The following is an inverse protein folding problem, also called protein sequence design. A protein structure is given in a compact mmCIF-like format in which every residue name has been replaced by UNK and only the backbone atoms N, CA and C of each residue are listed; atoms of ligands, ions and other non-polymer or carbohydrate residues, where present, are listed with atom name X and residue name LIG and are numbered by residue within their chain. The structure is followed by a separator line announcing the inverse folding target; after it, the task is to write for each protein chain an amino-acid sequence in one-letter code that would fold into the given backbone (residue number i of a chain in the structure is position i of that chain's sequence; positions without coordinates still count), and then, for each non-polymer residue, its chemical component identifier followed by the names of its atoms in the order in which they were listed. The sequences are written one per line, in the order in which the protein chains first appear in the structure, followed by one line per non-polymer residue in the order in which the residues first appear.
data_IF_005082678736
#
_entry.id   IF_005082678736
#
_cell.length_a   1.000
_cell.length_b   1.000
_cell.length_c   1.000
_cell.angle_alpha   90.00
_cell.angle_beta   90.00
_cell.angle_gamma   90.00
#
_symmetry.space_group_name_H-M   'P 1'
#
loop_
_entity.id
_entity.type
_entity.pdbx_description
1 polymer ?
#
# COMPACT_ATOMS: atom_id res chain seq x y z
N UNK A 1 -69.62 -7.30 52.32
CA UNK A 1 -69.41 -5.70 53.02
C UNK A 1 -68.21 -5.95 52.20
N UNK A 2 -67.75 -5.10 51.14
CA UNK A 2 -66.85 -3.84 51.70
C UNK A 2 -65.47 -3.94 52.60
N UNK A 3 -64.29 -3.82 52.24
CA UNK A 3 -63.74 -2.41 51.98
C UNK A 3 -62.81 -2.38 50.53
N UNK A 4 -63.04 -1.22 49.75
CA UNK A 4 -61.38 -0.40 48.95
C UNK A 4 -61.47 1.03 49.90
N UNK A 5 -59.83 0.99 50.30
CA UNK A 5 -59.61 2.47 49.95
C UNK A 5 -58.24 2.52 49.49
N UNK A 6 -58.07 3.04 48.26
CA UNK A 6 -57.03 4.04 47.96
C UNK A 6 -55.72 3.98 48.63
N UNK A 7 -54.25 3.72 48.04
CA UNK A 7 -53.17 3.67 48.23
C UNK A 7 -52.32 4.39 47.29
N UNK A 8 -51.59 5.68 47.32
CA UNK A 8 -50.97 6.00 46.39
C UNK A 8 -49.88 5.76 45.14
N UNK A 9 -49.86 5.69 43.87
CA UNK A 9 -48.74 5.19 43.14
C UNK A 9 -48.38 6.46 42.73
N UNK A 10 -47.30 7.21 43.23
CA UNK A 10 -46.36 7.90 43.37
C UNK A 10 -44.71 6.73 42.76
N UNK A 11 -44.61 7.17 42.07
CA UNK A 11 -43.36 6.57 41.16
C UNK A 11 -43.05 6.75 39.69
N UNK A 12 -42.49 7.90 39.78
CA UNK A 12 -41.67 8.37 38.88
C UNK A 12 -40.10 7.90 38.70
N UNK A 13 -40.34 6.44 37.18
CA UNK A 13 -39.14 5.90 37.12
C UNK A 13 -39.01 6.16 35.53
N UNK A 14 -39.30 7.09 34.85
CA UNK A 14 -38.30 7.07 33.82
C UNK A 14 -36.82 6.64 33.47
N UNK A 15 -36.99 5.37 33.70
CA UNK A 15 -35.55 4.76 33.87
C UNK A 15 -34.84 4.75 32.33
N UNK A 16 -34.17 6.04 31.91
CA UNK A 16 -33.37 6.72 30.95
C UNK A 16 -32.34 5.67 30.63
N UNK A 17 -32.78 5.00 29.52
CA UNK A 17 -31.73 4.08 29.21
C UNK A 17 -30.25 4.75 28.54
N UNK A 18 -29.32 5.20 29.74
CA UNK A 18 -28.46 5.38 29.39
C UNK A 18 -27.42 4.73 28.63
N UNK A 19 -27.36 5.23 27.23
CA UNK A 19 -26.58 4.31 26.35
C UNK A 19 -25.54 4.58 26.61
N UNK A 20 -24.71 3.67 27.93
CA UNK A 20 -23.24 3.59 28.48
C UNK A 20 -22.21 3.42 26.95
N UNK A 21 -21.47 3.89 26.85
CA UNK A 21 -20.57 3.95 25.25
C UNK A 21 -20.28 2.56 25.60
N UNK A 22 -20.21 1.79 24.48
CA UNK A 22 -19.62 0.32 24.28
C UNK A 22 -18.56 0.58 24.84
N UNK A 23 -18.27 -0.37 25.94
CA UNK A 23 -16.77 -0.64 26.26
C UNK A 23 -16.00 -1.69 25.29
N UNK A 24 -15.51 -0.98 23.92
CA UNK A 24 -14.25 -1.77 23.25
C UNK A 24 -13.91 -2.97 23.53
N UNK A 25 -14.60 -4.16 23.16
CA UNK A 25 -13.92 -5.44 23.45
C UNK A 25 -12.47 -5.63 23.61
N UNK A 26 -12.16 -6.56 24.60
CA UNK A 26 -10.76 -6.52 24.48
C UNK A 26 -10.11 -7.39 23.71
N UNK A 27 -8.49 -7.41 23.45
CA UNK A 27 -8.34 -8.20 22.61
C UNK A 27 -8.04 -9.37 23.09
N UNK A 28 -8.27 -10.45 22.30
CA UNK A 28 -8.08 -11.84 22.41
C UNK A 28 -9.66 -12.36 23.14
N UNK A 29 -10.64 -11.97 23.20
CA UNK A 29 -12.56 -11.89 23.45
C UNK A 29 -12.81 -12.38 21.94
N UNK A 30 -13.63 -13.03 21.81
CA UNK A 30 -14.45 -13.35 20.94
C UNK A 30 -15.23 -12.68 19.99
N UNK A 31 -15.54 -11.70 20.66
CA UNK A 31 -16.26 -10.49 20.54
C UNK A 31 -14.91 -9.36 19.96
N UNK A 32 -14.06 -9.53 20.05
CA UNK A 32 -12.86 -8.70 19.43
C UNK A 32 -12.81 -8.90 17.59
N UNK A 33 -13.13 -10.96 17.53
CA UNK A 33 -12.51 -10.87 16.60
C UNK A 33 -13.73 -10.40 15.16
N UNK A 34 -15.02 -10.20 15.89
CA UNK A 34 -16.35 -9.78 15.03
C UNK A 34 -16.19 -8.08 15.03
N UNK A 35 -15.48 -7.61 15.47
CA UNK A 35 -14.96 -6.24 14.68
C UNK A 35 -14.80 -6.11 13.44
N UNK A 36 -15.63 -4.98 12.84
CA UNK A 36 -15.30 -4.58 10.91
C UNK A 36 -13.89 -4.00 11.22
N UNK A 37 -13.18 -5.34 10.64
CA UNK A 37 -11.63 -4.80 10.78
C UNK A 37 -11.50 -3.82 9.80
N UNK A 38 -11.22 -2.33 9.77
CA UNK A 38 -10.78 -1.13 8.79
C UNK A 38 -10.31 -1.85 7.30
N UNK A 39 -10.83 -1.97 6.62
CA UNK A 39 -10.38 -2.62 5.38
C UNK A 39 -8.94 -2.60 4.74
N UNK A 40 -8.56 -3.19 4.60
CA UNK A 40 -7.09 -3.56 4.75
C UNK A 40 -6.53 -2.74 3.30
N UNK A 41 -7.74 -2.84 2.27
CA UNK A 41 -7.27 -2.08 1.02
C UNK A 41 -8.04 -0.71 1.14
N UNK A 42 -7.61 -0.21 0.10
CA UNK A 42 -8.13 1.19 0.08
C UNK A 42 -9.76 1.48 -0.01
N UNK A 43 -10.86 1.40 0.74
CA UNK A 43 -11.99 1.61 0.61
C UNK A 43 -12.69 2.71 -0.60
N UNK A 44 -11.50 3.63 -0.89
CA UNK A 44 -12.18 4.67 -1.52
C UNK A 44 -12.10 4.04 -3.18
N UNK A 45 -13.24 4.38 -3.96
CA UNK A 45 -12.92 3.93 -5.44
C UNK A 45 -12.27 4.70 -6.54
N UNK A 46 -11.06 5.57 -5.71
CA UNK A 46 -10.28 6.66 -6.24
C UNK A 46 -9.24 5.96 -6.31
N UNK A 47 -8.93 6.43 -8.09
CA UNK A 47 -7.33 5.92 -8.01
C UNK A 47 -6.68 6.86 -7.72
N UNK A 48 -5.32 6.06 -6.71
CA UNK A 48 -4.86 6.87 -6.24
C UNK A 48 -3.48 7.15 -6.98
N UNK A 49 -3.38 8.52 -6.94
CA UNK A 49 -2.01 9.07 -7.39
C UNK A 49 -0.68 9.23 -6.29
N UNK A 50 0.02 9.35 -7.02
CA UNK A 50 1.60 9.74 -6.52
C UNK A 50 2.14 10.78 -7.22
N UNK A 51 2.74 11.24 -6.49
CA UNK A 51 3.54 12.04 -6.64
C UNK A 51 4.97 11.86 -6.71
N UNK A 52 6.22 12.53 -7.72
CA UNK A 52 7.55 12.55 -7.73
C UNK A 52 8.37 11.57 -6.96
N UNK A 53 7.85 12.59 -5.41
CA UNK A 53 8.74 12.28 -3.91
C UNK A 53 7.82 10.76 -3.77
N UNK A 54 6.82 10.49 -3.61
CA UNK A 54 6.39 8.82 -3.64
C UNK A 54 6.78 8.06 -4.58
N UNK A 55 6.74 8.25 -5.97
CA UNK A 55 7.14 7.79 -6.76
C UNK A 55 8.33 7.22 -6.63
N UNK A 56 9.91 8.14 -6.20
CA UNK A 56 11.14 7.72 -5.71
C UNK A 56 11.22 6.67 -4.81
N UNK A 57 9.63 7.10 -4.02
CA UNK A 57 10.11 5.97 -2.84
C UNK A 57 9.61 4.42 -3.61
N UNK A 58 8.25 4.60 -4.32
CA UNK A 58 8.52 2.97 -4.89
C UNK A 58 9.11 2.59 -6.14
N UNK A 59 10.00 3.41 -6.50
CA UNK A 59 10.93 2.62 -7.99
C UNK A 59 11.95 4.14 -7.30
N UNK A 60 12.89 3.56 -7.19
CA UNK A 60 14.11 3.81 -6.64
C UNK A 60 15.41 3.99 -8.16
N UNK A 61 14.53 5.30 -9.24
CA UNK A 61 15.35 5.22 -10.63
C UNK A 61 15.17 6.75 -10.52
N UNK A 62 16.60 7.31 -11.07
CA UNK A 62 16.96 8.57 -11.46
C UNK A 62 15.18 9.35 -12.26
N UNK A 63 15.05 10.27 -11.92
CA UNK A 63 14.00 11.19 -12.55
C UNK A 63 14.51 11.10 -14.39
N UNK A 64 15.81 10.95 -14.69
CA UNK A 64 16.44 11.45 -16.18
C UNK A 64 15.82 9.80 -17.16
N UNK A 65 16.06 8.91 -16.23
CA UNK A 65 15.77 7.35 -16.61
C UNK A 65 14.55 7.30 -16.66
N UNK A 66 13.74 7.96 -15.49
CA UNK A 66 11.75 7.58 -15.90
C UNK A 66 11.51 8.51 -17.14
N UNK A 67 12.28 9.77 -17.51
CA UNK A 67 11.51 10.40 -18.84
C UNK A 67 12.03 9.73 -19.92
N UNK A 68 13.12 9.25 -20.07
CA UNK A 68 13.73 7.93 -21.31
C UNK A 68 13.00 6.72 -21.22
N UNK A 69 12.57 6.67 -20.43
CA UNK A 69 11.67 5.26 -20.32
C UNK A 69 9.96 5.72 -20.64
N UNK A 70 9.63 6.44 -20.18
CA UNK A 70 8.31 7.46 -20.71
C UNK A 70 8.37 7.54 -22.42
N UNK A 71 9.38 7.59 -22.86
CA UNK A 71 9.83 8.51 -24.15
C UNK A 71 10.30 7.00 -25.14
N UNK A 72 10.41 5.98 -24.63
CA UNK A 72 9.95 4.17 -24.93
C UNK A 72 9.46 4.30 -24.95
N UNK A 73 8.20 3.93 -23.90
CA UNK A 73 7.01 4.15 -23.98
C UNK A 73 6.88 2.76 -22.95
N UNK A 74 8.03 2.87 -21.97
CA UNK A 74 8.74 1.59 -21.17
C UNK A 74 7.79 1.50 -20.01
N UNK A 75 7.62 2.98 -19.80
CA UNK A 75 7.08 3.28 -18.03
C UNK A 75 5.53 3.71 -18.48
N UNK A 76 4.96 3.77 -17.34
CA UNK A 76 3.71 4.36 -16.94
C UNK A 76 3.14 6.09 -17.44
N UNK A 77 2.21 6.24 -18.18
CA UNK A 77 1.66 7.45 -18.32
C UNK A 77 2.33 8.44 -17.52
N UNK A 78 3.00 9.76 -17.28
CA UNK A 78 2.28 10.68 -16.87
C UNK A 78 0.94 11.49 -17.22
N UNK A 79 0.53 12.40 -16.16
CA UNK A 79 -0.37 13.15 -16.48
C UNK A 79 -0.44 14.40 -15.68
N UNK A 80 -0.94 15.54 -15.90
CA UNK A 80 -0.54 16.73 -15.16
C UNK A 80 -2.08 16.74 -14.53
N UNK A 81 -2.28 16.79 -13.31
CA UNK A 81 -3.59 17.22 -12.27
C UNK A 81 -3.54 19.09 -12.43
N UNK A 82 -1.86 20.01 -12.30
CA UNK A 82 -2.68 20.79 -12.52
C UNK A 82 -1.38 21.69 -13.32
N UNK A 83 -0.80 22.56 -13.78
CA UNK A 83 0.58 23.15 -15.03
C UNK A 83 1.50 22.87 -14.00
N UNK A 84 1.32 22.80 -13.09
CA UNK A 84 2.97 22.13 -12.40
C UNK A 84 3.17 20.65 -11.24
N UNK A 85 1.76 20.48 -11.14
CA UNK A 85 1.70 18.86 -10.85
C UNK A 85 1.78 18.04 -11.74
N UNK A 86 2.66 17.17 -11.51
CA UNK A 86 2.76 16.13 -13.12
C UNK A 86 2.40 14.93 -11.38
N UNK A 87 1.50 13.93 -11.84
CA UNK A 87 1.50 12.85 -11.00
C UNK A 87 1.06 11.50 -12.13
N UNK A 88 1.88 10.58 -11.23
CA UNK A 88 1.50 9.16 -11.57
C UNK A 88 0.02 7.87 -11.23
N UNK A 89 -0.58 7.31 -11.90
CA UNK A 89 -1.45 6.50 -11.03
C UNK A 89 -0.34 5.09 -10.40
N UNK A 90 -0.72 4.75 -9.24
CA UNK A 90 -0.36 3.55 -8.18
C UNK A 90 -0.64 2.74 -9.09
N UNK A 91 -1.87 2.52 -9.36
CA UNK A 91 -2.05 0.94 -10.36
C UNK A 91 -1.42 0.45 -11.28
N UNK A 92 -0.95 2.00 -12.30
CA UNK A 92 -0.18 1.46 -13.39
C UNK A 92 0.81 1.43 -12.79
N UNK A 93 1.83 2.39 -11.85
CA UNK A 93 2.96 2.07 -11.52
C UNK A 93 3.88 0.18 -10.66
N UNK A 94 2.62 -0.14 -10.13
CA UNK A 94 2.54 -1.11 -9.39
C UNK A 94 2.60 -2.39 -10.53
N UNK A 95 1.66 -2.50 -11.79
CA UNK A 95 1.42 -3.10 -12.85
C UNK A 95 2.88 -3.51 -13.91
N UNK A 96 3.02 -1.94 -13.64
CA UNK A 96 4.44 -1.96 -14.33
C UNK A 96 5.70 -2.53 -13.26
N UNK A 97 5.87 -2.56 -12.17
CA UNK A 97 6.75 -3.10 -11.70
C UNK A 97 6.30 -4.67 -11.73
N UNK A 98 5.16 -5.44 -11.87
CA UNK A 98 4.86 -6.48 -11.30
C UNK A 98 5.10 -7.02 -13.06
N UNK A 99 4.98 -6.60 -14.20
CA UNK A 99 5.90 -6.50 -15.16
C UNK A 99 6.83 -7.06 -15.36
N UNK A 100 7.91 -5.69 -14.96
CA UNK A 100 9.25 -6.31 -14.69
C UNK A 100 9.40 -7.16 -13.62
N UNK A 101 9.14 -8.03 -12.88
CA UNK A 101 9.73 -8.59 -12.11
C UNK A 101 9.36 -10.07 -12.93
N UNK A 102 8.22 -10.09 -13.66
CA UNK A 102 7.89 -11.23 -14.78
C UNK A 102 8.93 -11.50 -15.79
N UNK A 103 9.27 -10.33 -16.31
CA UNK A 103 10.14 -10.08 -17.13
C UNK A 103 11.53 -10.94 -16.64
N UNK A 104 11.70 -12.36 -17.34
CA UNK A 104 13.13 -12.88 -16.67
C UNK A 104 14.30 -11.65 -16.74
N UNK A 105 14.82 -11.50 -15.51
CA UNK A 105 16.00 -10.66 -15.32
C UNK A 105 17.09 -11.64 -15.71
N UNK A 106 17.80 -11.72 -16.99
CA UNK A 106 18.94 -12.44 -17.29
C UNK A 106 19.58 -11.08 -16.36
N UNK A 107 19.65 -11.98 -15.07
CA UNK A 107 20.85 -11.44 -14.39
C UNK A 107 22.19 -11.09 -14.65
N UNK A 108 22.22 -9.99 -14.93
CA UNK A 108 23.47 -9.40 -15.54
C UNK A 108 24.32 -10.48 -15.59
N UNK A 109 24.76 -11.08 -16.65
CA UNK A 109 25.83 -12.25 -16.85
C UNK A 109 27.40 -11.34 -16.28
N UNK A 110 27.51 -12.25 -15.22
CA UNK A 110 28.87 -11.46 -14.72
C UNK A 110 30.37 -11.53 -15.85
N UNK A 111 30.23 -10.31 -15.62
CA UNK A 111 31.23 -9.95 -16.23
C UNK A 111 32.65 -10.12 -16.39
N UNK A 112 32.69 -10.92 -17.91
CA UNK A 112 34.15 -11.64 -17.96
C UNK A 112 35.37 -10.91 -17.93
N UNK A 113 35.88 -11.59 -16.77
CA UNK A 113 37.33 -10.74 -15.92
C UNK A 113 38.25 -11.05 -17.10
N UNK A 114 38.49 -11.93 -18.27
CA UNK A 114 39.07 -12.08 -18.93
C UNK A 114 39.04 -11.02 -20.09
N UNK A 115 38.02 -10.58 -20.46
CA UNK A 115 38.14 -8.91 -21.37
C UNK A 115 38.33 -7.84 -20.81
N UNK A 116 38.71 -8.24 -19.44
CA UNK A 116 39.07 -6.83 -18.61
C UNK A 116 40.61 -5.93 -19.46
N UNK A 117 40.25 -4.81 -20.17
CA UNK A 117 41.33 -4.15 -20.21
C UNK A 117 42.62 -3.69 -19.15
N UNK A 118 42.43 -3.18 -18.32
CA UNK A 118 43.19 -2.46 -17.25
C UNK A 118 43.29 -3.68 -16.04
N UNK A 119 43.02 -4.77 -16.19
CA UNK A 119 43.72 -5.36 -15.13
C UNK A 119 43.80 -7.14 -15.72
N UNK A 120 43.91 -7.95 -16.71
CA UNK A 120 43.67 -8.99 -17.09
C UNK A 120 44.14 -10.15 -16.44
N UNK A 121 43.50 -11.41 -16.04
CA UNK A 121 43.56 -12.49 -15.65
C UNK A 121 45.04 -13.17 -16.27
N UNK A 122 46.02 -13.47 -15.37
CA UNK A 122 47.32 -14.03 -16.03
C UNK A 122 46.73 -15.38 -16.60
N UNK A 123 46.57 -15.86 -17.76
CA UNK A 123 46.37 -17.32 -18.35
C UNK A 123 47.60 -18.08 -17.60
N UNK A 124 46.92 -19.11 -16.44
CA UNK A 124 47.82 -20.11 -15.70
C UNK A 124 48.20 -20.79 -16.82
N UNK A 125 49.14 -21.16 -17.82
CA UNK A 125 49.87 -22.28 -18.11
C UNK A 125 49.38 -23.22 -16.98
N UNK A 126 49.00 -24.42 -18.34
CA UNK A 126 49.02 -25.55 -17.96
C UNK A 126 49.11 -26.39 -18.97
N UNK A 127 50.25 -27.25 -19.54
CA UNK A 127 50.57 -27.92 -20.14
C UNK A 127 51.69 -28.55 -19.11
N UNK A 128 50.96 -29.85 -19.34
CA UNK A 128 51.97 -30.83 -18.30
C UNK A 128 51.24 -32.34 -18.81
#
# INVERSE_FOLDING_TARGET
MENNPAGKIGSDSGAEMRLQPASLPLPGSNAYSDLPQFPKHNVLPFRRTIRRHELRQIVPLAETTIYEMERRGEFPRRFNLTPRCVVWDLAEVEAWIDERKQAPRAGATKPDVYLRKTRPVRAGSAQG
#
